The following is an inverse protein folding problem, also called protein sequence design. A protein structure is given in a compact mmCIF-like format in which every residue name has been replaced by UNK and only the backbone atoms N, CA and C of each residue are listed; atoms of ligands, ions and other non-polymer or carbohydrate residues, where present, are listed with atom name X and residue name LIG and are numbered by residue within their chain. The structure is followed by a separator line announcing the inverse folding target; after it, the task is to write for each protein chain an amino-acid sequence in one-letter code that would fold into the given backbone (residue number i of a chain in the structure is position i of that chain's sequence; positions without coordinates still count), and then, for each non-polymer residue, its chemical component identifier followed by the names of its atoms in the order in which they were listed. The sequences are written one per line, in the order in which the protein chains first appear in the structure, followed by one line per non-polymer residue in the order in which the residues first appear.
data_IF_470404322276
#
_entry.id   IF_470404322276
#
_cell.length_a   1.000
_cell.length_b   1.000
_cell.length_c   1.000
_cell.angle_alpha   90.00
_cell.angle_beta   90.00
_cell.angle_gamma   90.00
#
_symmetry.space_group_name_H-M   'P 1'
#
loop_
_entity.id
_entity.type
_entity.pdbx_description
1 polymer ?
#
# COMPACT_ATOMS: atom_id res chain seq x y z
N UNK A 1 2.34 13.58 48.91
CA UNK A 1 2.03 13.69 47.48
C UNK A 1 2.81 13.23 46.43
N UNK A 2 2.96 12.02 45.88
CA UNK A 2 3.81 11.51 44.62
C UNK A 2 3.97 11.55 43.84
N UNK A 3 4.66 13.03 42.69
CA UNK A 3 4.48 13.61 42.01
C UNK A 3 4.57 11.80 40.90
N UNK A 4 3.59 11.90 40.40
CA UNK A 4 3.63 10.49 38.83
C UNK A 4 4.71 11.16 37.63
N UNK A 5 5.83 11.27 37.69
CA UNK A 5 6.49 11.71 36.62
C UNK A 5 5.92 10.88 35.27
N UNK A 6 5.42 11.67 34.62
CA UNK A 6 4.57 10.72 32.97
C UNK A 6 6.04 10.51 32.41
N UNK A 7 6.21 8.91 32.20
CA UNK A 7 7.40 8.34 31.83
C UNK A 7 7.36 9.22 29.94
N UNK A 8 8.10 9.77 29.75
CA UNK A 8 8.54 10.23 28.62
C UNK A 8 8.43 9.21 27.49
N UNK A 9 7.89 9.11 26.82
CA UNK A 9 7.48 7.89 25.38
C UNK A 9 8.54 8.47 24.37
N UNK A 10 9.08 7.17 24.02
CA UNK A 10 10.25 7.51 22.99
C UNK A 10 9.66 7.90 21.94
N UNK A 11 10.71 8.46 21.19
CA UNK A 11 9.81 9.57 19.60
C UNK A 11 9.67 8.01 18.66
N UNK A 12 8.61 8.19 18.05
CA UNK A 12 8.22 7.19 17.21
C UNK A 12 9.08 7.38 15.58
N UNK A 13 9.61 6.85 14.73
CA UNK A 13 10.17 7.41 13.22
C UNK A 13 9.85 6.55 12.16
N UNK A 14 8.64 7.07 11.59
CA UNK A 14 7.94 6.10 10.85
C UNK A 14 8.62 6.09 9.44
N UNK A 15 9.31 5.37 8.51
CA UNK A 15 9.10 5.13 7.15
C UNK A 15 8.45 4.93 6.73
N UNK A 16 7.99 5.41 5.56
CA UNK A 16 6.90 5.26 4.38
C UNK A 16 7.64 5.38 3.46
N UNK A 17 7.79 4.24 2.31
CA UNK A 17 7.66 4.38 1.15
C UNK A 17 6.39 4.93 0.42
N UNK A 18 6.44 5.74 -0.81
CA UNK A 18 5.19 6.31 -1.30
C UNK A 18 4.22 5.48 -2.25
N UNK A 19 4.97 5.34 -3.72
CA UNK A 19 4.25 4.83 -5.12
C UNK A 19 3.87 3.34 -4.53
N UNK A 20 2.53 3.00 -4.71
CA UNK A 20 2.00 1.75 -4.38
C UNK A 20 1.73 1.15 -3.08
N UNK A 21 2.34 2.35 -1.92
CA UNK A 21 2.38 2.15 -0.50
C UNK A 21 1.66 3.32 0.10
N UNK A 22 1.19 4.35 -0.06
CA UNK A 22 0.78 5.38 0.77
C UNK A 22 0.19 6.10 -0.56
N UNK A 23 0.26 5.79 -1.67
CA UNK A 23 -0.29 6.91 -3.03
C UNK A 23 -0.56 5.39 -3.86
N UNK A 24 -2.19 5.94 -4.09
CA UNK A 24 -2.70 5.17 -5.34
C UNK A 24 -2.53 5.67 -6.64
N UNK A 25 -0.73 6.32 -6.67
CA UNK A 25 -0.62 6.19 -7.93
C UNK A 25 0.70 6.46 -8.19
N UNK A 26 1.31 6.18 -9.50
CA UNK A 26 2.72 6.56 -10.08
C UNK A 26 3.07 7.05 -11.33
N UNK A 27 2.93 9.02 -10.84
CA UNK A 27 3.03 9.53 -11.89
C UNK A 27 4.71 9.27 -13.02
N UNK A 28 5.62 8.62 -11.83
CA UNK A 28 6.88 8.78 -12.69
C UNK A 28 7.15 7.41 -13.62
N UNK A 29 6.45 6.59 -12.97
CA UNK A 29 5.96 5.06 -13.74
C UNK A 29 4.85 5.30 -15.12
N UNK A 30 4.67 6.15 -15.37
CA UNK A 30 3.35 6.29 -15.97
C UNK A 30 2.26 5.17 -15.82
N UNK A 31 1.99 5.28 -15.00
CA UNK A 31 0.51 4.34 -14.38
C UNK A 31 -0.67 5.15 -13.90
N UNK A 32 -1.91 4.42 -14.72
CA UNK A 32 -3.20 4.76 -14.33
C UNK A 32 -3.26 4.30 -12.88
N UNK A 33 -4.49 4.81 -12.37
CA UNK A 33 -5.13 4.17 -11.22
C UNK A 33 -5.37 2.65 -11.10
N UNK A 34 -5.72 1.86 -12.15
CA UNK A 34 -6.43 1.30 -12.30
C UNK A 34 -4.56 -0.04 -12.18
N UNK A 35 -3.81 0.48 -13.18
CA UNK A 35 -2.48 0.27 -13.17
C UNK A 35 -1.62 -0.33 -11.54
N UNK A 36 -1.81 0.59 -10.92
CA UNK A 36 -1.57 1.17 -9.73
C UNK A 36 -2.34 -0.23 -8.56
N UNK A 37 -3.75 -0.27 -8.66
CA UNK A 37 -4.78 -1.27 -8.12
C UNK A 37 -3.65 -2.87 -8.64
N UNK A 38 -4.09 -3.17 -9.96
CA UNK A 38 -3.41 -4.12 -10.87
C UNK A 38 -2.10 -4.65 -9.56
N UNK A 39 -1.07 -3.55 -9.56
CA UNK A 39 0.62 -3.59 -9.04
C UNK A 39 -0.08 -4.19 -7.58
N UNK A 40 -0.65 -3.25 -6.43
CA UNK A 40 -0.81 -3.88 -5.48
C UNK A 40 -1.33 -5.34 -5.18
N UNK A 41 -1.87 -5.86 -5.86
CA UNK A 41 -3.01 -6.91 -5.77
C UNK A 41 -1.68 -7.98 -6.08
N UNK A 42 -0.98 -7.42 -7.29
CA UNK A 42 -0.27 -8.58 -7.51
C UNK A 42 1.22 -8.38 -6.56
N UNK A 43 1.38 -7.89 -5.45
CA UNK A 43 2.76 -7.52 -4.76
C UNK A 43 1.67 -8.44 -3.47
N UNK A 44 0.64 -8.79 -3.32
CA UNK A 44 -0.27 -9.09 -2.10
C UNK A 44 -0.80 -10.74 -2.56
N UNK A 45 -1.05 -11.03 -3.39
CA UNK A 45 -1.01 -12.69 -3.96
C UNK A 45 0.55 -13.66 -3.22
N UNK A 46 -0.55 -14.68 -3.18
CA UNK A 46 0.30 -15.27 -2.30
C UNK A 46 -0.07 -17.17 -2.69
N UNK A 47 1.23 -17.86 -3.15
CA UNK A 47 0.89 -19.02 -3.39
C UNK A 47 1.20 -19.78 -2.09
N UNK A 48 0.94 -21.37 -2.25
CA UNK A 48 1.53 -22.81 -1.60
C UNK A 48 1.81 -23.83 -2.38
N UNK A 49 2.75 -24.27 -2.43
CA UNK A 49 2.40 -25.78 -2.48
C UNK A 49 1.30 -26.77 -2.11
N UNK A 50 0.65 -27.53 -3.13
CA UNK A 50 -0.43 -28.28 -2.73
C UNK A 50 -0.15 -29.35 -2.00
N UNK A 51 1.17 -29.95 -2.15
CA UNK A 51 1.58 -30.66 -0.93
C UNK A 51 2.45 -30.41 -0.02
N UNK A 52 2.55 -29.27 0.62
CA UNK A 52 2.24 -28.36 2.05
C UNK A 52 4.33 -28.63 1.89
N UNK A 53 4.82 -29.03 0.69
CA UNK A 53 6.43 -28.49 0.82
C UNK A 53 6.82 -26.97 0.68
N UNK A 54 7.96 -26.66 0.37
CA UNK A 54 8.76 -25.25 -0.11
C UNK A 54 8.03 -25.25 -1.82
N UNK A 55 8.32 -23.93 -1.74
CA UNK A 55 8.27 -23.59 -3.13
C UNK A 55 9.33 -23.20 -3.71
N UNK A 56 9.67 -23.38 -5.09
CA UNK A 56 11.23 -23.67 -5.22
C UNK A 56 10.90 -22.77 -6.74
N UNK A 57 12.26 -22.42 -7.31
CA UNK A 57 12.14 -22.26 -8.92
C UNK A 57 11.70 -23.30 -9.85
N UNK A 58 11.86 -25.09 -9.60
CA UNK A 58 11.19 -25.62 -10.34
C UNK A 58 10.15 -25.91 -10.31
N UNK A 59 9.00 -25.23 -9.22
CA UNK A 59 7.66 -25.96 -8.59
C UNK A 59 7.08 -25.36 -9.68
N UNK A 60 6.02 -26.33 -11.21
CA UNK A 60 5.19 -25.82 -11.81
C UNK A 60 3.77 -25.47 -11.11
N UNK A 61 3.59 -23.84 -11.97
CA UNK A 61 1.76 -23.44 -11.77
C UNK A 61 1.16 -24.46 -10.95
N UNK A 62 0.95 -26.15 -11.59
CA UNK A 62 -0.07 -26.72 -11.48
C UNK A 62 0.39 -27.66 -10.13
N UNK A 63 1.78 -27.58 -9.35
CA UNK A 63 1.99 -27.86 -8.42
C UNK A 63 1.47 -26.72 -7.26
N UNK A 64 1.39 -25.82 -7.63
CA UNK A 64 0.71 -24.37 -7.06
C UNK A 64 -0.63 -24.36 -6.85
N UNK A 65 -1.28 -23.60 -5.58
CA UNK A 65 -2.17 -23.06 -5.37
C UNK A 65 -2.37 -21.61 -4.73
N UNK A 66 -3.37 -20.76 -4.69
CA UNK A 66 -3.51 -20.01 -4.11
C UNK A 66 -3.30 -19.95 -2.33
N UNK A 67 -2.75 -19.02 -1.48
CA UNK A 67 -2.49 -19.30 -0.38
C UNK A 67 -4.54 -20.14 0.78
N UNK A 68 -5.79 -19.31 0.33
CA UNK A 68 -6.27 -19.99 0.69
C UNK A 68 -7.14 -21.49 -0.07
N UNK A 69 -5.91 -22.09 -0.41
CA UNK A 69 -6.55 -23.45 -1.05
C UNK A 69 -7.20 -23.40 -3.00
N UNK A 70 -7.44 -22.36 -3.29
CA UNK A 70 -8.02 -22.75 -4.70
C UNK A 70 -6.65 -22.62 -5.44
N UNK A 71 -7.11 -23.53 -6.35
CA UNK A 71 -5.89 -24.06 -7.44
C UNK A 71 -5.08 -22.90 -8.49
N UNK A 72 -4.32 -22.56 -8.54
CA UNK A 72 -4.34 -21.67 -9.46
C UNK A 72 -4.54 -21.54 -11.01
N UNK A 73 -4.61 -22.46 -11.79
CA UNK A 73 -5.08 -23.01 -12.85
C UNK A 73 -6.64 -22.87 -13.07
N UNK A 74 -7.19 -22.60 -12.19
CA UNK A 74 -8.68 -22.20 -12.53
C UNK A 74 -9.08 -20.46 -12.83
N UNK A 75 -7.88 -20.05 -13.03
CA UNK A 75 -7.83 -18.66 -13.53
C UNK A 75 -7.95 -18.63 -14.96
N UNK A 76 -8.53 -17.86 -15.59
CA UNK A 76 -8.10 -17.41 -16.92
C UNK A 76 -6.92 -16.51 -17.16
N UNK A 77 -6.47 -17.58 -18.76
CA UNK A 77 -4.78 -16.63 -18.78
C UNK A 77 -4.11 -17.75 -18.74
N UNK A 78 -2.81 -17.72 -19.15
CA UNK A 78 -1.96 -18.42 -18.62
C UNK A 78 -0.91 -18.38 -17.44
N UNK A 79 -1.19 -18.69 -16.46
CA UNK A 79 -0.17 -18.89 -15.44
C UNK A 79 1.18 -18.75 -15.05
N UNK A 80 1.86 -19.75 -16.15
CA UNK A 80 3.06 -19.99 -16.32
C UNK A 80 4.09 -18.68 -17.01
N UNK A 81 3.31 -17.94 -17.99
CA UNK A 81 3.91 -16.80 -18.49
C UNK A 81 4.07 -15.52 -17.21
N UNK A 82 2.81 -15.83 -16.32
CA UNK A 82 2.87 -14.49 -15.80
C UNK A 82 3.19 -14.69 -14.23
N UNK A 83 4.16 -15.73 -13.37
CA UNK A 83 4.28 -16.09 -12.46
C UNK A 83 5.81 -15.92 -12.46
N UNK A 84 6.32 -15.24 -11.06
CA UNK A 84 7.79 -15.94 -10.50
C UNK A 84 7.69 -15.90 -9.06
N UNK A 85 8.46 -16.63 -8.68
CA UNK A 85 8.34 -16.64 -7.32
C UNK A 85 9.17 -16.15 -6.51
N UNK A 86 8.82 -15.22 -5.63
CA UNK A 86 9.99 -15.04 -4.58
C UNK A 86 9.67 -15.58 -3.35
N UNK A 87 10.97 -15.89 -2.27
CA UNK A 87 11.41 -16.78 -1.44
C UNK A 87 10.84 -15.71 0.02
N UNK A 88 10.18 -15.90 0.43
CA UNK A 88 10.22 -15.24 1.52
C UNK A 88 10.81 -15.82 2.82
N UNK A 89 11.44 -15.26 3.98
CA UNK A 89 12.10 -16.04 5.18
C UNK A 89 11.13 -15.66 6.36
N UNK A 90 10.87 -16.94 7.00
CA UNK A 90 10.25 -17.02 8.10
C UNK A 90 10.79 -16.51 9.13
N UNK A 91 10.49 -16.39 10.40
CA UNK A 91 10.52 -15.76 11.38
C UNK A 91 11.88 -16.93 12.07
N UNK A 92 11.74 -18.24 12.05
CA UNK A 92 12.26 -19.02 12.27
C UNK A 92 13.74 -18.80 11.49
N UNK A 93 13.92 -18.40 10.49
CA UNK A 93 15.19 -18.54 9.98
C UNK A 93 14.36 -19.52 8.58
N UNK A 94 14.06 -20.26 8.45
CA UNK A 94 13.55 -21.31 7.38
C UNK A 94 13.72 -20.35 6.21
N UNK A 95 13.95 -21.17 5.04
CA UNK A 95 13.58 -20.98 3.81
C UNK A 95 12.31 -21.46 3.74
N UNK A 96 10.96 -20.35 3.47
CA UNK A 96 9.86 -21.11 2.91
C UNK A 96 9.80 -19.92 1.73
N UNK A 97 9.66 -20.31 0.22
CA UNK A 97 8.55 -19.47 -0.45
C UNK A 97 7.20 -19.38 0.10
N UNK A 98 6.61 -18.12 -0.23
CA UNK A 98 5.43 -18.17 0.08
C UNK A 98 4.37 -17.39 -1.16
N UNK A 99 5.43 -16.39 -2.15
CA UNK A 99 4.94 -15.76 -2.43
C UNK A 99 5.40 -16.24 -4.59
N UNK A 100 4.02 -16.18 -5.11
CA UNK A 100 4.00 -15.27 -6.61
C UNK A 100 4.12 -14.18 -6.37
N UNK A 101 4.96 -13.56 -7.43
CA UNK A 101 4.90 -12.36 -7.59
C UNK A 101 4.71 -12.79 -9.77
N UNK A 102 3.21 -11.94 -10.14
CA UNK A 102 3.53 -11.92 -11.06
C UNK A 102 5.11 -11.27 -11.92
N UNK A 103 4.95 -11.44 -13.27
CA UNK A 103 6.11 -10.91 -13.46
C UNK A 103 5.77 -8.94 -13.67
N UNK A 104 7.01 -8.61 -14.01
CA UNK A 104 6.51 -6.49 -14.18
C UNK A 104 5.66 -6.27 -15.14
N UNK A 105 6.44 -7.30 -16.40
CA UNK A 105 5.12 -6.67 -17.59
C UNK A 105 4.07 -6.88 -17.44
N UNK A 106 3.22 -7.99 -16.15
CA UNK A 106 1.95 -8.61 -16.43
C UNK A 106 1.35 -8.09 -14.91
N UNK A 107 2.23 -7.24 -14.39
CA UNK A 107 1.33 -6.36 -12.97
C UNK A 107 0.03 -5.62 -13.06
N UNK A 108 0.72 -4.69 -14.12
CA UNK A 108 -0.60 -3.93 -14.81
C UNK A 108 -1.85 -4.83 -15.64
N UNK A 109 -1.84 -5.83 -15.80
CA UNK A 109 -2.72 -6.91 -16.22
C UNK A 109 -3.26 -7.93 -15.41
N UNK A 110 -2.80 -7.79 -14.17
CA UNK A 110 -3.00 -9.44 -13.19
C UNK A 110 -4.48 -9.44 -13.11
N UNK A 111 -5.51 -8.47 -12.83
CA UNK A 111 -6.64 -9.07 -12.63
C UNK A 111 -7.15 -9.63 -14.10
N UNK A 112 -6.56 -9.51 -15.02
CA UNK A 112 -6.71 -10.18 -16.62
C UNK A 112 -6.49 -11.72 -16.69
N UNK A 113 -5.13 -11.90 -15.97
CA UNK A 113 -4.34 -13.01 -15.91
C UNK A 113 -5.54 -13.67 -14.78
N UNK A 114 -5.40 -13.16 -13.57
CA UNK A 114 -6.08 -13.80 -12.31
C UNK A 114 -7.65 -13.41 -11.56
N UNK A 115 -8.30 -13.85 -12.71
CA UNK A 115 -9.74 -13.04 -12.61
C UNK A 115 -10.60 -13.24 -11.68
N UNK A 116 -10.07 -13.98 -10.48
CA UNK A 116 -10.56 -14.25 -9.52
C UNK A 116 -10.06 -12.68 -8.18
N UNK A 117 -9.74 -12.00 -8.58
CA UNK A 117 -8.87 -11.03 -8.37
C UNK A 117 -9.55 -9.82 -8.39
N UNK A 118 -10.46 -9.87 -9.74
CA UNK A 118 -11.36 -8.64 -10.42
C UNK A 118 -12.30 -7.91 -9.35
N UNK A 119 -12.94 -8.96 -8.46
CA UNK A 119 -14.09 -8.83 -7.98
C UNK A 119 -13.40 -7.40 -6.58
N UNK A 120 -12.37 -8.33 -5.94
CA UNK A 120 -11.51 -7.50 -5.06
C UNK A 120 -10.87 -5.96 -5.21
N UNK A 121 -10.44 -6.00 -6.92
CA UNK A 121 -9.99 -4.31 -7.35
C UNK A 121 -11.17 -3.92 -7.06
N UNK A 122 -12.43 -4.18 -7.67
CA UNK A 122 -13.82 -3.53 -8.02
C UNK A 122 -14.15 -2.93 -6.27
N UNK A 123 -14.26 -3.70 -5.28
CA UNK A 123 -14.05 -3.18 -4.14
C UNK A 123 -13.13 -2.06 -3.65
N UNK A 124 -11.65 -2.70 -3.58
CA UNK A 124 -10.96 -0.99 -3.19
C UNK A 124 -11.16 -0.46 -4.28
N UNK A 125 -11.36 -0.08 -5.41
CA UNK A 125 -11.69 1.12 -6.21
C UNK A 125 -12.99 1.93 -5.84
N UNK A 126 -14.14 1.04 -5.11
CA UNK A 126 -15.00 1.23 -4.80
C UNK A 126 -14.96 2.25 -3.24
N UNK A 127 -14.06 1.54 -2.42
CA UNK A 127 -13.72 2.05 -1.18
C UNK A 127 -12.83 3.29 -1.57
N UNK A 128 -11.98 3.24 -2.53
CA UNK A 128 -10.88 4.80 -2.28
C UNK A 128 -11.86 5.62 -3.39
N UNK A 129 -13.01 5.79 -3.69
CA UNK A 129 -13.83 6.46 -4.64
C UNK A 129 -13.91 7.78 -3.06
N UNK A 130 -13.93 8.93 -4.10
CA UNK A 130 -13.77 10.47 -3.48
C UNK A 130 -15.23 10.65 -3.04
N UNK A 131 -15.97 11.09 -1.94
CA UNK A 131 -16.93 11.61 -1.45
C UNK A 131 -17.27 12.79 -2.68
N UNK A 132 -18.51 13.25 -2.99
CA UNK A 132 -19.26 14.60 -3.46
C UNK A 132 -18.71 15.41 -2.62
N UNK A 133 -17.82 16.46 -3.92
CA UNK A 133 -17.32 17.51 -3.34
C UNK A 133 -16.41 18.12 -4.23
N UNK A 134 -15.84 18.81 -3.85
CA UNK A 134 -14.56 20.03 -4.49
C UNK A 134 -13.98 20.11 -3.79
N UNK A 135 -12.94 18.90 -4.30
CA UNK A 135 -11.63 18.73 -2.89
C UNK A 135 -10.16 18.84 -3.66
N UNK A 136 -9.42 19.12 -2.98
CA UNK A 136 -7.90 19.54 -3.17
C UNK A 136 -7.34 18.57 -4.26
N UNK A 137 -6.80 19.28 -5.36
CA UNK A 137 -6.37 18.38 -6.22
C UNK A 137 -4.85 17.20 -5.72
N UNK A 138 -4.93 17.71 -4.68
CA UNK A 138 -3.87 16.93 -4.10
C UNK A 138 -3.99 15.29 -3.17
N UNK A 139 -5.12 15.68 -3.54
CA UNK A 139 -5.98 14.06 -2.75
C UNK A 139 -6.88 13.15 -3.96
N UNK A 140 -6.80 13.94 -5.38
CA UNK A 140 -7.69 13.08 -6.58
C UNK A 140 -6.50 12.56 -7.36
N UNK A 141 -6.70 11.31 -7.24
CA UNK A 141 -6.32 10.68 -8.76
C UNK A 141 -6.38 11.92 -10.17
N UNK A 142 -5.40 11.42 -11.24
CA UNK A 142 -5.76 12.11 -12.62
C UNK A 142 -7.24 11.82 -13.33
N UNK A 143 -8.05 10.53 -12.66
CA UNK A 143 -8.96 10.89 -13.27
C UNK A 143 -10.35 11.86 -12.52
N UNK A 144 -9.83 12.49 -11.31
CA UNK A 144 -10.07 13.13 -10.41
C UNK A 144 -11.39 12.49 -9.46
N UNK A 145 -11.62 11.27 -9.78
CA UNK A 145 -12.97 10.45 -9.27
C UNK A 145 -12.18 9.20 -7.69
N UNK A 146 -11.10 9.29 -7.20
CA UNK A 146 -10.53 8.74 -6.22
C UNK A 146 -9.50 9.29 -5.57
N UNK A 147 -9.38 8.85 -4.31
CA UNK A 147 -8.36 9.01 -3.81
C UNK A 147 -6.86 9.08 -3.96
N UNK A 148 -6.13 10.05 -3.96
CA UNK A 148 -4.66 9.73 -4.89
C UNK A 148 -3.98 9.36 -3.74
N UNK A 149 -4.40 9.25 -2.14
CA UNK A 149 -3.45 8.55 -1.02
C UNK A 149 -4.70 7.82 -0.52
N UNK A 150 -4.39 6.57 0.17
CA UNK A 150 -4.95 5.87 0.77
C UNK A 150 -5.47 6.23 2.04
N UNK A 151 -6.86 6.70 2.34
CA UNK A 151 -7.15 7.13 3.58
C UNK A 151 -6.35 6.35 4.94
N UNK A 152 -6.31 5.10 5.12
CA UNK A 152 -5.88 4.49 6.01
C UNK A 152 -4.23 5.52 5.90
N UNK A 153 -3.86 5.74 5.65
CA UNK A 153 -2.64 6.48 5.94
C UNK A 153 -2.33 7.99 6.73
N UNK A 154 -3.64 8.67 6.68
CA UNK A 154 -3.97 9.53 7.19
C UNK A 154 -4.62 9.05 8.32
N UNK A 155 -5.49 7.91 8.50
CA UNK A 155 -6.54 8.06 9.87
C UNK A 155 -4.95 7.17 10.66
N UNK A 156 -4.11 6.09 10.08
CA UNK A 156 -3.07 5.83 11.20
C UNK A 156 -1.90 6.94 11.81
N UNK A 157 -2.23 7.99 10.90
CA UNK A 157 -1.24 9.20 11.70
C UNK A 157 -2.33 10.35 12.32
N UNK A 158 -3.42 10.20 12.33
CA UNK A 158 -4.14 10.53 12.95
C UNK A 158 -4.57 10.12 14.31
N UNK A 159 -4.58 9.06 14.56
CA UNK A 159 -4.20 7.93 15.59
C UNK A 159 -3.18 8.52 16.54
N UNK A 160 -2.19 8.20 16.22
CA UNK A 160 -0.87 8.35 16.39
C UNK A 160 -0.83 9.76 17.53
N UNK A 161 -1.05 10.82 16.24
CA UNK A 161 -0.74 12.07 16.61
C UNK A 161 -2.40 12.88 17.82
N UNK A 162 -3.37 12.08 17.77
CA UNK A 162 -4.16 11.99 19.11
C UNK A 162 -3.87 11.10 20.15
N UNK A 163 -2.89 10.33 19.92
CA UNK A 163 -2.36 9.40 21.13
C UNK A 163 -1.41 10.24 21.90
N UNK A 164 -1.32 11.66 21.41
CA UNK A 164 -0.17 12.31 22.16
C UNK A 164 1.81 11.41 21.61
N UNK A 165 1.53 10.89 20.90
CA UNK A 165 2.92 10.22 20.64
C UNK A 165 4.01 11.10 19.63
N UNK A 166 5.26 11.49 19.81
CA UNK A 166 6.22 12.31 19.39
C UNK A 166 6.46 11.31 17.87
N UNK A 167 5.77 12.11 16.86
CA UNK A 167 5.98 11.46 15.56
C UNK A 167 6.73 12.14 14.46
N UNK A 168 7.79 11.10 13.80
CA UNK A 168 8.64 11.93 12.81
C UNK A 168 8.03 10.81 12.14
N UNK A 169 8.10 11.47 10.42
CA UNK A 169 7.58 11.38 9.57
C UNK A 169 9.08 11.25 8.20
N UNK A 170 9.22 10.12 7.90
CA UNK A 170 10.74 10.03 6.50
C UNK A 170 9.70 9.43 5.52
N UNK A 171 9.86 10.11 4.80
CA UNK A 171 8.68 9.77 3.15
C UNK A 171 10.09 9.51 2.47
N UNK A 172 10.28 8.45 2.07
CA UNK A 172 10.87 7.47 0.83
C UNK A 172 10.43 7.56 -0.79
N UNK A 173 10.99 8.25 -1.40
CA UNK A 173 10.67 7.71 -2.75
C UNK A 173 11.84 7.66 -4.03
N UNK A 174 11.58 7.44 -4.73
CA UNK A 174 12.57 7.40 -6.29
C UNK A 174 12.19 8.33 -7.12
N UNK A 175 11.56 9.31 -6.84
CA UNK A 175 10.33 10.40 -7.58
C UNK A 175 10.66 10.85 -7.31
N UNK A 176 9.79 12.08 -7.99
CA UNK A 176 9.55 13.92 -7.15
C UNK A 176 8.35 13.77 -6.05
N UNK A 177 7.89 12.79 -5.94
CA UNK A 177 6.13 12.75 -5.26
C UNK A 177 6.17 13.23 -3.84
N UNK A 178 7.69 13.56 -3.21
CA UNK A 178 7.67 14.49 -1.86
C UNK A 178 7.63 15.29 -1.34
N UNK A 179 6.97 16.26 -2.46
CA UNK A 179 6.20 17.65 -2.38
C UNK A 179 4.98 17.36 -2.36
N UNK A 180 4.24 16.63 -3.16
CA UNK A 180 2.79 15.85 -3.53
C UNK A 180 2.57 15.53 -2.13
N UNK A 181 3.41 14.99 -1.26
CA UNK A 181 3.47 14.26 0.17
C UNK A 181 2.99 15.20 1.07
N UNK A 182 4.16 16.49 1.03
CA UNK A 182 4.11 17.49 1.85
C UNK A 182 2.81 18.12 1.78
N UNK A 183 2.43 18.20 0.56
CA UNK A 183 1.19 19.31 0.05
C UNK A 183 0.05 18.63 0.62
N UNK A 184 -0.24 17.21 0.79
CA UNK A 184 -1.63 16.46 0.96
C UNK A 184 -1.49 16.59 2.62
N UNK A 185 -0.34 16.43 3.13
CA UNK A 185 0.43 16.49 4.67
C UNK A 185 -0.80 17.67 5.29
N UNK A 186 -0.48 18.84 4.75
CA UNK A 186 -0.62 20.25 5.21
C UNK A 186 -2.06 20.53 4.62
N UNK A 187 -2.52 19.95 3.79
CA UNK A 187 -3.96 20.32 3.27
C UNK A 187 -4.82 19.20 4.36
N UNK A 188 -4.57 18.63 4.63
CA UNK A 188 -5.23 17.41 5.90
C UNK A 188 -5.00 18.27 7.20
N UNK A 189 -3.94 18.78 7.65
CA UNK A 189 -4.13 19.43 8.92
C UNK A 189 -4.94 20.60 8.98
N UNK A 190 -4.61 21.27 7.84
CA UNK A 190 -6.09 22.15 7.47
C UNK A 190 -7.59 22.07 7.52
N UNK A 191 -7.90 20.27 8.34
CA UNK A 191 -9.03 19.88 7.54
C UNK A 191 -9.57 19.92 6.62
N UNK A 192 -8.80 19.59 5.48
CA UNK A 192 -9.36 19.74 3.74
C UNK A 192 -9.22 18.22 3.53
N UNK A 193 -8.94 17.34 3.97
CA UNK A 193 -8.37 15.88 3.64
C UNK A 193 -10.38 15.53 3.66
N UNK A 194 -10.40 14.75 2.06
CA UNK A 194 -12.22 14.18 2.07
C UNK A 194 -13.30 13.70 3.25
N UNK A 195 -11.88 12.65 3.77
CA UNK A 195 -12.58 11.58 4.34
C UNK A 195 -11.94 11.44 5.65
N UNK A 196 -11.26 11.75 6.29
CA UNK A 196 -10.34 11.69 6.95
C UNK A 196 -9.52 13.26 8.34
N UNK A 197 -10.63 13.19 9.25
CA UNK A 197 -10.61 14.12 10.26
C UNK A 197 -8.89 14.81 10.38
N UNK A 198 -8.81 16.12 10.52
CA UNK A 198 -7.27 16.48 10.98
C UNK A 198 -7.00 15.61 12.59
N UNK A 199 -5.91 15.86 12.73
CA UNK A 199 -5.45 15.53 14.25
C UNK A 199 -6.15 16.98 15.10
N UNK A 200 -6.15 16.52 16.45
CA UNK A 200 -6.81 17.21 17.57
C UNK A 200 -5.58 18.15 17.71
N UNK A 201 -4.34 17.60 17.53
CA UNK A 201 -2.90 18.08 17.83
C UNK A 201 -2.17 18.68 16.72
N UNK A 202 -1.73 19.81 16.02
CA UNK A 202 -1.02 20.23 15.25
C UNK A 202 0.20 19.44 15.19
N UNK A 203 1.05 18.57 14.38
CA UNK A 203 2.06 17.69 14.97
C UNK A 203 3.19 18.72 14.49
N UNK A 204 4.28 19.25 15.71
CA UNK A 204 5.50 20.21 15.31
C UNK A 204 6.27 19.76 13.77
N UNK A 205 6.11 18.70 13.31
CA UNK A 205 6.67 18.34 12.35
C UNK A 205 6.33 18.84 11.01
N UNK A 206 4.97 19.47 10.67
CA UNK A 206 4.73 20.52 9.40
C UNK A 206 5.65 21.87 9.44
N UNK A 207 6.31 22.18 10.71
CA UNK A 207 6.88 23.51 10.28
C UNK A 207 8.41 23.20 10.19
N UNK A 208 8.97 22.20 10.16
CA UNK A 208 10.24 21.92 9.32
C UNK A 208 10.25 20.74 8.27
N UNK A 209 10.36 21.45 7.38
CA UNK A 209 10.78 20.27 6.22
C UNK A 209 12.66 20.79 6.20
N UNK A 210 13.14 19.61 6.08
CA UNK A 210 14.26 19.09 5.27
C UNK A 210 13.73 18.26 4.60
N UNK A 211 14.27 18.36 2.82
CA UNK A 211 14.32 17.39 1.88
C UNK A 211 15.89 17.40 1.91
N UNK A 212 16.00 15.98 1.65
CA UNK A 212 17.69 15.93 1.38
C UNK A 212 17.99 15.17 0.27
#
# INVERSE_FOLDING_TARGET
MASLTAAVQPRLVLHFDVNETIMVADPAGGDSFEDVLNKMLAKTAFVRRKDGGAVDDAASPSDLEWRDGVPLHDDSGDPEQALWLRWEKPDDGSKMASTTRCLEAHRKTFTETFTRFAGIKQELAAQLRLPPGDWDACFKTDDGQHHRFLPAFFETLRVLLDSCRDVSLVIRTFGSDGPTVAVALRAWIAGRHPTVARPQQAPNWVQRHRVF
#
